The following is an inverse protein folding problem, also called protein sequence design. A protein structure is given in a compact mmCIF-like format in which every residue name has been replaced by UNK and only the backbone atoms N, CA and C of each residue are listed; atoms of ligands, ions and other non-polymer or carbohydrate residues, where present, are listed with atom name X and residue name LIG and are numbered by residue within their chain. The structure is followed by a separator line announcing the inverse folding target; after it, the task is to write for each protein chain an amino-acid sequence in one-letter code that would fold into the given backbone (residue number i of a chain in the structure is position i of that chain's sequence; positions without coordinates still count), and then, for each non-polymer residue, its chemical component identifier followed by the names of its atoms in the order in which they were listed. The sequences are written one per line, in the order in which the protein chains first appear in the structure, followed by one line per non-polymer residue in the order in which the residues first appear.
data_IF_232126513056
#
_entry.id   IF_232126513056
#
_cell.length_a   1.000
_cell.length_b   1.000
_cell.length_c   1.000
_cell.angle_alpha   90.00
_cell.angle_beta   90.00
_cell.angle_gamma   90.00
#
_symmetry.space_group_name_H-M   'P 1'
#
loop_
_entity.id
_entity.type
_entity.pdbx_description
1 polymer ?
#
# COMPACT_ATOMS: atom_id res chain seq x y z
N UNK A 1 -13.63 18.38 23.36
CA UNK A 1 -12.07 17.85 22.67
C UNK A 1 -12.21 18.47 21.12
N UNK A 2 -11.89 19.26 20.77
CA UNK A 2 -12.07 19.80 19.33
C UNK A 2 -11.17 19.06 18.59
N UNK A 3 -11.91 17.86 18.22
CA UNK A 3 -11.00 16.65 17.22
C UNK A 3 -10.57 17.53 15.99
N UNK A 4 -9.27 17.83 15.97
CA UNK A 4 -8.80 18.55 14.94
C UNK A 4 -9.03 17.48 13.43
N UNK A 5 -10.00 17.70 12.21
CA UNK A 5 -9.72 16.57 10.87
C UNK A 5 -7.95 16.76 10.92
N UNK A 6 -7.84 15.41 10.73
CA UNK A 6 -6.57 14.58 9.70
C UNK A 6 -6.27 15.52 8.54
N UNK A 7 -5.42 16.04 7.76
CA UNK A 7 -5.33 16.47 6.93
C UNK A 7 -6.11 15.99 5.63
N UNK A 8 -6.46 16.44 4.39
CA UNK A 8 -7.03 15.53 3.51
C UNK A 8 -6.01 14.63 3.02
N UNK A 9 -4.60 14.65 2.86
CA UNK A 9 -4.27 13.79 2.20
C UNK A 9 -3.67 12.58 2.84
N UNK A 10 -3.96 13.18 4.51
CA UNK A 10 -3.94 11.31 4.94
C UNK A 10 -4.74 11.02 5.49
N UNK A 11 -6.04 11.52 4.88
CA UNK A 11 -7.62 10.77 4.81
C UNK A 11 -7.84 9.73 3.76
N UNK A 12 -7.04 10.75 2.44
CA UNK A 12 -7.03 10.02 1.38
C UNK A 12 -6.46 8.75 1.03
N UNK A 13 -5.31 8.72 1.78
CA UNK A 13 -4.34 7.49 2.34
C UNK A 13 -5.16 6.96 2.86
N UNK A 14 -5.61 6.70 4.12
CA UNK A 14 -6.23 6.17 4.84
C UNK A 14 -7.66 4.95 3.88
N UNK A 15 -8.56 6.09 3.12
CA UNK A 15 -9.58 5.30 2.31
C UNK A 15 -9.28 4.65 1.58
N UNK A 16 -7.52 5.23 0.89
CA UNK A 16 -6.91 3.79 -0.26
C UNK A 16 -6.76 2.93 0.35
N UNK A 17 -5.98 2.61 1.21
CA UNK A 17 -5.87 1.49 2.40
C UNK A 17 -7.02 0.75 2.53
N UNK A 18 -8.08 1.17 3.28
CA UNK A 18 -9.11 0.47 3.63
C UNK A 18 -9.91 -0.45 1.99
N UNK A 19 -9.71 0.97 1.11
CA UNK A 19 -10.36 0.45 -0.08
C UNK A 19 -9.81 -0.83 -0.76
N UNK A 20 -8.37 -1.08 -0.74
CA UNK A 20 -7.46 -1.96 -0.98
C UNK A 20 -8.03 -3.26 -0.31
N UNK A 21 -7.72 -3.15 1.49
CA UNK A 21 -8.46 -4.25 2.06
C UNK A 21 -9.39 -4.15 2.12
N UNK A 22 -10.67 -4.04 1.16
CA UNK A 22 -11.82 -4.78 1.32
C UNK A 22 -11.97 -5.00 -0.25
N UNK A 23 -11.23 -4.91 -1.34
CA UNK A 23 -10.39 -5.87 -2.57
C UNK A 23 -9.78 -6.95 -2.17
N UNK A 24 -9.47 -7.20 -0.85
CA UNK A 24 -8.84 -8.43 -0.53
C UNK A 24 -7.13 -8.49 -0.64
N UNK A 25 -6.59 -7.45 -0.93
CA UNK A 25 -4.71 -7.00 -0.93
C UNK A 25 -5.01 -6.84 0.67
N UNK A 26 -3.18 -7.20 1.01
CA UNK A 26 -2.64 -6.41 1.93
C UNK A 26 -2.73 -5.32 2.20
N UNK A 27 -2.41 -4.19 1.56
CA UNK A 27 -2.52 -3.17 1.59
C UNK A 27 -1.59 -2.13 2.70
N UNK A 28 -0.12 -3.19 2.91
CA UNK A 28 0.65 -2.52 3.64
C UNK A 28 1.37 -1.15 2.75
N UNK A 29 1.48 -0.06 3.94
CA UNK A 29 2.42 0.83 2.69
C UNK A 29 3.72 0.62 2.94
N UNK A 30 4.96 0.61 1.75
CA UNK A 30 6.34 0.66 2.08
C UNK A 30 6.40 1.73 2.90
N UNK A 31 7.77 1.77 3.74
CA UNK A 31 8.45 2.40 4.79
C UNK A 31 8.75 4.02 4.09
N UNK A 32 9.53 4.08 3.04
CA UNK A 32 9.43 5.36 2.52
C UNK A 32 8.93 5.54 1.39
N UNK A 33 7.74 5.67 1.71
CA UNK A 33 6.59 5.94 1.05
C UNK A 33 6.58 5.39 -0.73
N UNK A 34 5.44 5.59 -1.34
CA UNK A 34 5.49 5.73 -2.83
C UNK A 34 5.18 4.29 -3.56
N UNK A 35 4.78 3.17 -2.48
CA UNK A 35 4.10 1.77 -2.90
C UNK A 35 3.37 1.02 -1.67
N UNK A 36 2.52 0.63 -2.10
CA UNK A 36 1.80 -0.35 -1.32
C UNK A 36 1.15 -1.68 -1.99
N UNK A 37 1.32 -2.48 -0.34
CA UNK A 37 1.45 -4.02 -0.70
C UNK A 37 0.07 -4.57 -1.72
N UNK A 38 0.06 -4.88 -2.82
CA UNK A 38 -0.99 -4.93 -3.22
C UNK A 38 -1.15 -6.87 -3.77
N UNK A 39 -0.16 -7.70 -2.93
CA UNK A 39 -0.37 -9.00 -2.82
C UNK A 39 -2.03 -9.57 -1.90
N UNK A 40 -2.11 -10.54 -1.73
CA UNK A 40 -2.83 -11.13 -0.89
C UNK A 40 -2.42 -11.52 0.50
N UNK A 41 -3.35 -11.09 1.71
CA UNK A 41 -3.39 -10.83 2.69
C UNK A 41 -2.01 -12.17 3.81
N UNK A 42 -2.39 -13.06 2.96
CA UNK A 42 -2.30 -14.22 3.68
C UNK A 42 -0.97 -15.17 3.91
N UNK A 43 -0.06 -14.22 2.87
CA UNK A 43 1.04 -15.14 2.71
C UNK A 43 1.82 -14.52 3.44
N UNK A 44 3.53 -14.69 3.62
CA UNK A 44 4.67 -14.73 4.15
C UNK A 44 5.26 -13.40 4.40
N UNK A 45 5.95 -12.93 5.25
CA UNK A 45 6.33 -11.52 5.71
C UNK A 45 7.15 -10.58 4.95
N UNK A 46 6.93 -11.07 3.29
CA UNK A 46 7.18 -10.47 2.26
C UNK A 46 6.14 -9.49 1.75
N UNK A 47 6.29 -8.11 0.94
CA UNK A 47 5.62 -7.75 0.54
C UNK A 47 5.77 -7.55 -0.57
N UNK A 48 4.50 -7.06 -1.61
CA UNK A 48 5.06 -6.29 -3.46
C UNK A 48 3.75 -5.74 -3.74
N UNK A 49 4.25 -4.74 -4.39
CA UNK A 49 3.64 -4.07 -5.21
C UNK A 49 3.27 -4.15 -6.80
N UNK A 50 2.72 -4.74 -7.48
CA UNK A 50 2.63 -5.29 -8.40
C UNK A 50 1.79 -4.54 -9.78
N UNK A 51 1.74 -3.15 -9.22
CA UNK A 51 1.00 -1.91 -9.74
C UNK A 51 2.28 -0.71 -9.33
N UNK A 52 2.60 -0.20 -8.41
CA UNK A 52 3.60 0.91 -8.43
C UNK A 52 4.81 0.28 -8.37
N UNK A 53 5.79 1.40 -8.63
CA UNK A 53 7.47 1.25 -8.01
C UNK A 53 8.10 0.22 -9.07
N UNK A 54 7.85 0.08 -10.31
CA UNK A 54 7.98 -0.64 -10.79
C UNK A 54 9.45 -0.19 -11.60
N UNK A 55 10.69 -0.79 -11.71
CA UNK A 55 11.83 -0.78 -12.18
C UNK A 55 12.12 -0.30 -13.18
N UNK A 56 11.41 -1.30 -14.10
CA UNK A 56 11.22 -1.14 -15.51
C UNK A 56 10.00 -1.20 -16.07
N UNK A 57 9.59 -0.73 -17.40
CA UNK A 57 8.45 -0.78 -17.85
C UNK A 57 7.77 -2.17 -18.17
N UNK A 58 8.72 -3.51 -17.98
CA UNK A 58 8.56 -4.78 -18.46
C UNK A 58 8.00 -5.53 -17.31
N UNK A 59 8.59 -4.70 -15.87
CA UNK A 59 8.07 -5.73 -14.83
C UNK A 59 7.22 -6.44 -14.51
N UNK A 60 6.73 -7.61 -13.88
CA UNK A 60 5.64 -7.86 -13.74
C UNK A 60 4.94 -7.64 -11.81
N UNK A 61 5.81 -7.11 -11.22
CA UNK A 61 6.15 -6.15 -10.15
C UNK A 61 6.94 -5.56 -10.05
N UNK A 62 6.50 -4.52 -8.90
CA UNK A 62 7.49 -3.30 -8.80
C UNK A 62 8.29 -3.27 -7.31
N UNK A 63 7.94 -2.63 -6.78
CA UNK A 63 8.96 -2.48 -5.32
C UNK A 63 7.83 -3.85 -3.99
N UNK A 64 9.23 -4.49 -3.66
CA UNK A 64 9.18 -5.51 -3.02
C UNK A 64 9.96 -5.59 -1.28
N UNK A 65 9.37 -5.57 -0.42
CA UNK A 65 10.11 -5.10 0.87
C UNK A 65 9.32 -6.41 2.21
N UNK A 66 10.38 -5.88 3.43
CA UNK A 66 9.94 -7.25 4.34
C UNK A 66 10.12 -6.44 5.35
N UNK A 67 8.53 -6.78 6.31
CA UNK A 67 8.06 -5.92 7.66
C UNK A 67 9.28 -6.32 8.41
#
# INVERSE_FOLDING_TARGET
MSGQRKPLAQRRAEAAASASRAAGYCALVHPEGGASCTRWPHDDRRHVDHYNGRKQLGDASGTEWVE
#
